data_IF_843516848381
#
_entry.id   IF_843516848381
#
_cell.length_a   1.000
_cell.length_b   1.000
_cell.length_c   1.000
_cell.angle_alpha   90.00
_cell.angle_beta   90.00
_cell.angle_gamma   90.00
#
_symmetry.space_group_name_H-M   'P 1'
#
loop_
_entity.id
_entity.type
_entity.pdbx_description
1 polymer ?
#
# COMPACT_ATOMS: atom_id res chain seq x y z
N UNK A 1 -11.41 1.65 -10.59
CA UNK A 1 -11.12 2.55 -9.42
C UNK A 1 -10.37 1.91 -7.93
N UNK A 2 -10.89 0.52 -7.70
CA UNK A 2 -10.52 0.14 -7.06
C UNK A 2 -8.90 -0.48 -7.26
N UNK A 3 -8.43 -1.11 -8.42
CA UNK A 3 -7.36 -2.05 -9.17
C UNK A 3 -6.52 -0.88 -9.21
N UNK A 4 -6.63 0.59 -9.59
CA UNK A 4 -6.06 1.67 -10.20
C UNK A 4 -5.47 2.50 -8.76
N UNK A 5 -6.09 2.73 -7.49
CA UNK A 5 -5.70 2.57 -6.03
C UNK A 5 -4.55 1.17 -5.67
N UNK A 6 -5.34 0.10 -5.51
CA UNK A 6 -3.97 -0.76 -5.54
C UNK A 6 -2.92 -0.97 -5.74
N UNK A 7 -2.66 -0.83 -7.67
CA UNK A 7 -1.34 -0.83 -7.81
C UNK A 7 -0.75 1.09 -7.34
N UNK A 8 -1.25 1.96 -7.34
CA UNK A 8 -0.76 3.02 -6.62
C UNK A 8 -0.16 2.76 -5.47
N UNK A 9 -0.88 2.64 -4.01
CA UNK A 9 -0.19 1.70 -3.21
C UNK A 9 1.08 1.07 -3.29
N UNK A 10 0.87 -0.12 -4.35
CA UNK A 10 1.67 -0.77 -4.24
C UNK A 10 3.19 -0.23 -4.80
N UNK A 11 3.11 0.65 -5.67
CA UNK A 11 4.08 2.00 -6.29
C UNK A 11 4.76 2.43 -5.38
N UNK A 12 4.30 3.11 -4.54
CA UNK A 12 4.13 3.70 -3.60
C UNK A 12 4.72 3.20 -2.41
N UNK A 13 4.74 1.87 -2.11
CA UNK A 13 5.39 0.89 -1.02
C UNK A 13 6.76 0.63 -1.51
N UNK A 14 6.85 0.33 -3.04
CA UNK A 14 8.17 0.18 -3.78
C UNK A 14 8.95 1.02 -3.19
N UNK A 15 8.74 2.75 -3.83
CA UNK A 15 8.92 3.62 -3.94
C UNK A 15 9.64 3.98 -2.08
N UNK A 16 9.09 3.94 -1.25
CA UNK A 16 8.92 4.17 0.42
C UNK A 16 10.28 3.17 0.73
N UNK A 17 10.17 1.36 0.18
CA UNK A 17 11.27 0.75 1.11
C UNK A 17 12.83 1.33 0.13
N UNK A 18 12.63 1.31 -1.17
CA UNK A 18 13.76 1.95 -2.17
C UNK A 18 14.87 2.92 -1.02
N UNK A 19 13.77 4.60 -0.84
CA UNK A 19 14.52 4.95 -0.09
C UNK A 19 14.56 4.99 1.45
N UNK A 20 14.30 3.99 2.02
CA UNK A 20 14.65 3.34 3.67
C UNK A 20 15.59 2.93 3.60
N UNK A 21 16.13 1.76 2.19
CA UNK A 21 17.53 1.03 2.22
C UNK A 21 18.13 1.89 1.93
N UNK A 22 17.84 3.06 0.56
CA UNK A 22 19.32 3.98 0.49
C UNK A 22 19.62 4.88 1.49
N UNK A 23 18.68 5.71 2.09
CA UNK A 23 18.64 6.63 3.13
C UNK A 23 18.46 6.37 4.97
N UNK A 24 17.56 5.46 4.81
CA UNK A 24 17.26 4.70 5.94
C UNK A 24 15.82 5.26 6.69
N UNK A 25 15.09 4.63 7.26
CA UNK A 25 13.56 4.54 7.63
C UNK A 25 13.35 5.77 8.23
N UNK A 26 14.41 6.80 8.96
CA UNK A 26 13.93 8.27 9.42
C UNK A 26 13.80 8.96 8.83
N UNK A 27 14.09 8.48 7.12
CA UNK A 27 14.01 10.13 6.01
C UNK A 27 12.94 10.65 6.17
N UNK A 28 12.64 11.83 5.78
CA UNK A 28 11.38 12.37 5.88
C UNK A 28 10.56 12.01 4.19
N UNK A 29 11.18 11.75 3.70
CA UNK A 29 10.04 11.07 2.17
C UNK A 29 9.94 9.96 2.51
N UNK A 30 10.41 9.10 3.02
CA UNK A 30 9.97 7.64 4.00
C UNK A 30 9.12 8.30 4.77
N UNK A 31 8.80 8.86 5.87
CA UNK A 31 7.54 8.88 6.63
C UNK A 31 6.08 10.04 5.29
N UNK A 32 6.19 10.95 4.72
CA UNK A 32 5.81 11.34 3.38
C UNK A 32 5.24 10.04 2.75
N UNK A 33 6.05 9.33 2.58
CA UNK A 33 5.40 7.38 1.45
C UNK A 33 4.30 7.19 2.12
N UNK A 34 5.07 6.80 3.86
CA UNK A 34 3.74 6.17 4.75
C UNK A 34 2.80 6.79 5.07
N UNK A 35 2.31 8.43 4.99
CA UNK A 35 1.32 8.81 4.62
C UNK A 35 0.66 8.84 3.98
N UNK A 36 0.88 9.07 2.66
CA UNK A 36 0.04 8.52 1.20
C UNK A 36 -0.33 7.46 1.40
N UNK A 37 0.39 5.90 1.72
CA UNK A 37 0.03 5.22 1.37
C UNK A 37 -1.48 4.84 2.51
N UNK A 38 -1.30 5.19 3.78
CA UNK A 38 -2.18 5.20 4.59
C UNK A 38 -3.27 5.95 4.14
N UNK A 39 -3.14 7.19 3.46
CA UNK A 39 -4.38 8.13 2.93
C UNK A 39 -5.01 7.44 2.12
N UNK A 40 -4.29 6.32 0.34
CA UNK A 40 -4.98 5.46 -0.22
C UNK A 40 -5.37 4.16 0.13
N UNK A 41 -5.19 4.01 1.22
CA UNK A 41 -5.97 2.49 1.96
C UNK A 41 -6.66 3.23 2.59
N UNK A 42 -7.24 4.62 3.33
CA UNK A 42 -8.21 5.25 3.57
C UNK A 42 -9.32 5.04 2.95
N UNK A 43 -8.94 5.92 1.54
CA UNK A 43 -9.47 5.74 0.52
C UNK A 43 -10.57 4.49 -0.21
N UNK A 44 -8.97 3.85 -0.37
CA UNK A 44 -9.97 2.38 -1.00
C UNK A 44 -10.58 1.77 0.34
N UNK A 45 -10.36 1.62 1.87
CA UNK A 45 -11.65 1.12 2.68
C UNK A 45 -13.03 1.90 2.63
N UNK A 46 -13.19 3.12 1.95
CA UNK A 46 -14.48 4.01 2.15
C UNK A 46 -15.17 3.35 0.29
N UNK A 47 -14.46 3.67 -0.18
CA UNK A 47 -14.68 2.74 -1.63
C UNK A 47 -15.70 1.51 -1.19
N UNK A 48 -14.85 0.63 -0.94
CA UNK A 48 -15.37 -1.11 -0.31
C UNK A 48 -16.13 -0.88 0.73
N UNK A 49 -16.26 0.02 1.59
CA UNK A 49 -17.25 0.46 2.48
C UNK A 49 -19.02 0.99 1.89
N UNK A 50 -18.54 1.31 0.76
CA UNK A 50 -19.95 1.97 -0.21
C UNK A 50 -20.27 0.96 -0.72
N UNK A 51 -19.48 -0.02 -1.28
CA UNK A 51 -20.18 -1.03 -2.14
C UNK A 51 -20.46 -2.11 -1.49
N UNK A 52 -19.81 -2.51 -0.40
CA UNK A 52 -20.43 -3.41 0.05
C UNK A 52 -21.97 -3.16 1.36
N UNK A 53 -22.59 -2.06 0.99
CA UNK A 53 -23.69 -1.74 1.01
C UNK A 53 -24.78 -2.34 0.29
N UNK A 54 -24.69 -2.16 -0.81
CA UNK A 54 -24.99 -2.80 -1.80
C UNK A 54 -24.78 -4.61 -2.61
N UNK A 55 -23.52 -4.77 -1.60
CA UNK A 55 -23.59 -6.39 -1.72
C UNK A 55 -22.75 -6.86 -0.83
N UNK A 56 -22.86 -7.72 -0.01
CA UNK A 56 -21.96 -8.52 1.05
C UNK A 56 -21.33 -9.51 0.74
N UNK A 57 -20.38 -9.17 0.32
CA UNK A 57 -18.86 -10.48 0.16
C UNK A 57 -17.72 -9.18 0.62
N UNK A 58 -17.17 -9.22 2.04
CA UNK A 58 -15.72 -8.90 2.03
C UNK A 58 -14.59 -10.51 1.24
N UNK A 59 -13.98 -9.81 0.38
CA UNK A 59 -13.14 -10.59 -0.24
C UNK A 59 -11.69 -10.19 0.91
N UNK A 60 -11.51 -10.85 0.94
CA UNK A 60 -9.74 -10.76 2.18
C UNK A 60 -8.84 -10.13 0.68
N UNK A 61 -8.42 -9.14 0.80
CA UNK A 61 -7.44 -8.50 0.28
C UNK A 61 -5.87 -9.13 0.08
N UNK A 62 -5.77 -9.97 -0.77
CA UNK A 62 -4.53 -10.68 -1.36
C UNK A 62 -3.26 -9.93 -1.94
N UNK A 63 -2.48 -9.23 -0.83
CA UNK A 63 -1.64 -8.43 -1.05
C UNK A 63 -0.82 -9.94 -1.96
N UNK A 64 -0.09 -9.31 -3.33
CA UNK A 64 1.08 -10.18 -3.74
C UNK A 64 2.37 -9.89 -3.11
N UNK A 65 3.08 -10.21 -2.03
CA UNK A 65 4.35 -10.16 -1.57
C UNK A 65 5.24 -10.83 -2.36
N UNK A 66 5.66 -9.97 -3.81
CA UNK A 66 6.70 -10.57 -4.39
C UNK A 66 8.23 -10.59 -3.40
N UNK A 67 7.92 -11.72 -2.50
CA UNK A 67 9.27 -12.15 -2.06
C UNK A 67 10.27 -12.24 -3.04
N UNK A 68 11.19 -10.91 -3.55
CA UNK A 68 12.18 -10.90 -3.99
C UNK A 68 13.07 -10.95 -2.26
N UNK A 69 13.41 -12.70 -2.20
CA UNK A 69 14.75 -13.11 -1.29
C UNK A 69 15.32 -11.98 -0.85
N UNK A 70 15.40 -11.39 0.23
CA UNK A 70 16.40 -10.64 1.18
C UNK A 70 16.90 -11.67 1.66
N UNK A 71 18.16 -11.80 1.20
CA UNK A 71 18.89 -12.70 2.27
C UNK A 71 19.35 -11.55 2.84
N UNK A 72 18.96 -11.39 4.53
CA UNK A 72 19.47 -10.55 5.67
C UNK A 72 20.67 -11.46 5.85
N UNK A 73 22.12 -11.07 6.02
CA UNK A 73 23.49 -11.48 6.37
C UNK A 73 23.30 -11.24 7.38
#
# INVERSE_FOLDING_TARGET
>A
MRDVLLEKIELLRQRMVYMGLEFGLDHPDVLEYSIQIDQLHNELNQIDHSLSKAGNRKKAYRFYLMENNAHFA
#
